data_IF_317376551078
#
_entry.id   IF_317376551078
#
_cell.length_a   1.000
_cell.length_b   1.000
_cell.length_c   1.000
_cell.angle_alpha   90.00
_cell.angle_beta   90.00
_cell.angle_gamma   90.00
#
_symmetry.space_group_name_H-M   'P 1'
#
loop_
_entity.id
_entity.type
_entity.pdbx_description
1 polymer ?
#
# COMPACT_ATOMS: atom_id res chain seq x y z
N UNK A 1 -1.76 -10.28 -13.42
CA UNK A 1 -1.90 -8.89 -11.83
C UNK A 1 -2.76 -7.79 -12.65
N UNK A 2 -3.47 -7.28 -11.62
CA UNK A 2 -4.37 -6.16 -11.81
C UNK A 2 -4.00 -4.82 -10.74
N UNK A 3 -3.41 -4.10 -11.63
CA UNK A 3 -3.00 -3.09 -10.29
C UNK A 3 -4.51 -1.79 -11.14
N UNK A 4 -5.08 -0.85 -9.66
CA UNK A 4 -5.81 -0.08 -9.62
C UNK A 4 -5.12 1.20 -8.85
N UNK A 5 -5.49 2.24 -9.70
CA UNK A 5 -4.93 3.97 -9.23
C UNK A 5 -5.58 5.03 -9.42
N UNK A 6 -5.57 5.16 -8.64
CA UNK A 6 -6.32 6.86 -9.08
C UNK A 6 -7.92 6.84 -9.85
N UNK A 7 -8.35 7.39 -10.92
CA UNK A 7 -9.45 7.36 -11.33
C UNK A 7 -10.37 6.06 -11.26
N UNK A 8 -9.24 4.74 -11.42
CA UNK A 8 -9.84 4.15 -11.83
C UNK A 8 -9.77 2.79 -10.56
N UNK A 9 -9.44 3.40 -9.49
CA UNK A 9 -9.36 2.71 -8.45
C UNK A 9 -10.71 3.05 -7.46
N UNK A 10 -11.74 2.68 -8.61
CA UNK A 10 -13.30 3.25 -8.12
C UNK A 10 -13.98 1.74 -6.91
N UNK A 11 -15.08 2.21 -6.03
CA UNK A 11 -15.23 1.19 -5.58
C UNK A 11 -15.51 -0.30 -6.25
N UNK A 12 -16.59 0.21 -7.20
CA UNK A 12 -17.07 -1.01 -8.39
C UNK A 12 -15.97 -2.03 -8.82
N UNK A 13 -14.72 -1.15 -9.12
CA UNK A 13 -13.84 -1.72 -9.81
C UNK A 13 -12.54 -2.46 -8.87
N UNK A 14 -12.90 -2.01 -7.69
CA UNK A 14 -12.31 -2.87 -6.12
C UNK A 14 -12.83 -4.22 -6.64
N UNK A 15 -14.37 -4.30 -6.09
CA UNK A 15 -14.82 -5.63 -6.08
C UNK A 15 -15.85 -6.25 -7.23
N UNK A 16 -15.13 -5.57 -8.34
CA UNK A 16 -14.88 -6.39 -9.74
C UNK A 16 -13.71 -6.68 -9.81
N UNK A 17 -12.89 -6.67 -9.35
CA UNK A 17 -11.46 -7.22 -9.42
C UNK A 17 -11.27 -8.29 -8.22
N UNK A 18 -11.73 -8.01 -7.33
CA UNK A 18 -11.71 -9.22 -6.16
C UNK A 18 -12.55 -10.51 -6.57
N UNK A 19 -13.69 -10.28 -7.28
CA UNK A 19 -14.55 -11.24 -8.19
C UNK A 19 -13.69 -11.79 -8.90
N UNK A 20 -12.91 -10.62 -9.89
CA UNK A 20 -11.97 -11.75 -10.87
C UNK A 20 -10.89 -12.70 -10.38
N UNK A 21 -10.06 -12.01 -9.16
CA UNK A 21 -9.06 -12.89 -8.54
C UNK A 21 -9.91 -14.13 -8.00
N UNK A 22 -11.05 -13.97 -7.12
CA UNK A 22 -11.44 -15.31 -7.15
C UNK A 22 -11.93 -16.41 -8.55
N UNK A 23 -12.25 -15.92 -9.32
CA UNK A 23 -12.31 -16.80 -10.45
C UNK A 23 -10.63 -17.11 -11.03
N UNK A 24 -10.07 -16.37 -10.92
CA UNK A 24 -8.28 -16.99 -10.96
C UNK A 24 -7.86 -18.20 -10.02
N UNK A 25 -7.85 -17.73 -9.03
CA UNK A 25 -7.50 -18.84 -7.81
C UNK A 25 -8.06 -20.00 -7.35
N UNK A 26 -9.84 -19.94 -8.47
CA UNK A 26 -10.60 -20.79 -8.26
C UNK A 26 -9.96 -22.13 -9.48
N UNK A 27 -9.36 -21.46 -10.55
CA UNK A 27 -8.87 -22.09 -12.11
C UNK A 27 -7.19 -22.57 -11.58
N UNK A 28 -6.42 -22.49 -10.39
CA UNK A 28 -5.45 -22.32 -10.04
C UNK A 28 -5.41 -22.62 -8.69
N UNK A 29 -5.50 -24.09 -8.16
CA UNK A 29 -5.39 -24.92 -6.84
C UNK A 29 -4.18 -24.18 -6.28
N UNK A 30 -2.97 -24.06 -6.86
CA UNK A 30 -1.71 -23.95 -6.03
C UNK A 30 -1.28 -22.16 -5.94
N UNK A 31 -2.17 -21.63 -7.24
CA UNK A 31 -2.27 -20.16 -6.34
C UNK A 31 -1.99 -19.56 -5.23
N UNK A 32 -0.51 -18.71 -5.30
CA UNK A 32 -0.42 -17.67 -4.29
C UNK A 32 -1.36 -16.57 -4.61
N UNK A 33 -1.93 -15.83 -3.47
CA UNK A 33 -2.51 -14.73 -4.17
C UNK A 33 -2.16 -13.61 -3.25
N UNK A 34 -1.61 -12.62 -3.53
CA UNK A 34 -1.48 -11.28 -3.15
C UNK A 34 -2.77 -10.10 -3.32
N UNK A 35 -2.67 -9.68 -2.15
CA UNK A 35 -3.89 -8.41 -2.12
C UNK A 35 -3.07 -7.29 -1.74
N UNK A 36 -2.98 -6.31 -2.07
CA UNK A 36 -2.02 -5.27 -1.85
C UNK A 36 -3.39 -3.96 -2.08
N UNK A 37 -4.13 -3.44 -0.62
CA UNK A 37 -4.28 -2.17 -0.32
C UNK A 37 -3.81 -0.90 0.05
N UNK A 38 -3.42 0.42 -0.72
CA UNK A 38 -2.71 1.40 -0.29
C UNK A 38 -3.73 2.39 -0.42
N UNK A 39 -4.40 3.37 1.04
CA UNK A 39 -5.28 4.14 0.93
C UNK A 39 -5.89 5.00 2.15
N UNK A 40 -6.37 5.51 2.13
CA UNK A 40 -7.43 5.98 3.52
C UNK A 40 -8.37 5.24 3.90
N UNK A 41 -8.36 5.28 5.04
CA UNK A 41 -9.39 4.77 5.85
C UNK A 41 -10.07 5.15 7.25
N UNK A 42 -11.16 5.39 7.03
CA UNK A 42 -11.71 5.63 8.36
C UNK A 42 -13.15 5.03 8.95
N UNK A 43 -12.82 5.35 10.11
CA UNK A 43 -14.25 4.71 10.94
C UNK A 43 -15.31 5.82 11.56
N UNK A 44 -16.31 5.05 11.15
CA UNK A 44 -17.28 6.02 11.40
C UNK A 44 -17.45 6.14 12.59
N UNK A 45 -17.59 6.60 14.34
CA UNK A 45 -16.96 6.33 15.45
C UNK A 45 -19.03 6.57 15.80
N UNK A 46 -19.76 6.65 15.07
CA UNK A 46 -21.35 6.67 16.00
C UNK A 46 -21.43 5.55 15.44
N UNK A 47 -21.35 4.37 14.10
CA UNK A 47 -21.87 3.19 14.13
C UNK A 47 -20.79 2.21 14.47
N UNK A 48 -19.62 2.50 14.64
CA UNK A 48 -18.50 1.61 14.43
C UNK A 48 -17.80 0.80 13.38
N UNK A 49 -18.52 1.57 12.36
CA UNK A 49 -18.41 0.64 10.84
C UNK A 49 -17.49 1.36 10.03
N UNK A 50 -16.18 0.77 9.49
CA UNK A 50 -15.30 1.22 8.93
C UNK A 50 -15.16 0.94 7.63
N UNK A 51 -14.65 1.92 6.79
CA UNK A 51 -14.97 2.07 5.40
C UNK A 51 -13.42 2.48 4.69
N UNK A 52 -13.23 1.51 3.77
CA UNK A 52 -12.09 1.52 2.79
C UNK A 52 -12.52 2.93 1.52
N UNK A 53 -11.52 4.23 1.32
CA UNK A 53 -11.96 5.28 0.68
C UNK A 53 -11.55 4.66 -0.56
N UNK A 54 -11.99 4.96 -1.49
CA UNK A 54 -11.78 4.60 -3.09
C UNK A 54 -11.96 5.88 -3.59
N UNK A 55 -11.38 5.99 -5.28
CA UNK A 55 -11.24 7.55 -5.50
C UNK A 55 -12.52 8.22 -6.03
N UNK A 56 -13.50 6.89 -5.87
CA UNK A 56 -15.04 7.96 -6.29
C UNK A 56 -16.07 8.04 -5.16
N UNK A 57 -15.11 8.43 -3.92
CA UNK A 57 -15.20 8.52 -2.58
C UNK A 57 -16.72 10.05 -2.53
N UNK A 58 -17.73 9.93 -1.95
CA UNK A 58 -18.28 11.15 -2.18
C UNK A 58 -18.57 12.18 -0.66
N UNK A 59 -18.21 12.70 -0.33
CA UNK A 59 -17.84 12.97 0.93
C UNK A 59 -18.69 13.63 1.50
N UNK A 60 -20.35 13.58 1.26
CA UNK A 60 -20.96 13.87 1.86
C UNK A 60 -22.11 12.98 2.08
N UNK A 61 -21.64 11.65 1.18
CA UNK A 61 -22.56 10.32 0.71
C UNK A 61 -21.68 9.06 1.23
N UNK A 62 -20.95 9.09 2.35
CA UNK A 62 -19.60 8.33 2.34
C UNK A 62 -20.44 6.75 2.83
N UNK A 63 -21.60 6.77 3.39
CA UNK A 63 -22.01 5.49 3.43
C UNK A 63 -22.70 4.50 1.95
N UNK A 64 -23.07 5.60 1.07
CA UNK A 64 -23.25 4.81 -0.03
C UNK A 64 -21.90 4.58 -0.97
N UNK A 65 -21.13 5.79 -1.07
CA UNK A 65 -19.79 5.84 -2.16
C UNK A 65 -18.77 5.01 -1.25
N UNK A 66 -18.57 5.36 0.02
CA UNK A 66 -17.34 4.22 0.47
C UNK A 66 -17.22 3.05 0.44
N UNK A 67 -16.26 2.24 0.54
CA UNK A 67 -16.36 0.92 0.55
C UNK A 67 -16.09 -0.05 2.27
N UNK A 68 -17.28 0.16 2.43
CA UNK A 68 -17.10 -0.97 3.75
C UNK A 68 -16.01 -2.05 3.95
N UNK A 69 -15.48 -1.83 5.06
CA UNK A 69 -14.31 -3.19 5.02
C UNK A 69 -14.70 -4.47 5.58
N UNK A 70 -16.15 -4.66 6.14
CA UNK A 70 -16.73 -5.59 5.93
C UNK A 70 -16.97 -6.47 4.47
N UNK A 71 -17.56 -5.36 3.73
CA UNK A 71 -17.89 -6.06 2.16
C UNK A 71 -16.62 -6.15 1.87
N UNK A 72 -15.20 -5.30 1.94
CA UNK A 72 -13.96 -5.87 1.11
C UNK A 72 -13.83 -7.02 1.88
N UNK A 73 -13.46 -6.92 3.68
CA UNK A 73 -13.08 -8.17 3.81
C UNK A 73 -13.86 -9.35 3.42
N UNK A 74 -15.49 -9.61 3.27
CA UNK A 74 -16.08 -10.91 2.97
C UNK A 74 -15.65 -11.19 1.49
N UNK A 75 -15.43 -10.29 0.24
CA UNK A 75 -14.71 -10.48 -0.69
C UNK A 75 -13.65 -11.25 -0.66
N UNK A 76 -12.83 -10.65 -0.10
CA UNK A 76 -11.20 -11.58 0.19
C UNK A 76 -11.78 -12.94 1.00
N UNK A 77 -12.59 -13.35 2.06
CA UNK A 77 -12.98 -14.64 2.10
C UNK A 77 -13.45 -15.28 1.04
N UNK A 78 -13.78 -14.71 0.30
CA UNK A 78 -14.63 -15.80 -0.82
C UNK A 78 -13.53 -16.08 -1.99
N UNK A 79 -12.55 -15.75 -1.61
CA UNK A 79 -11.10 -16.13 -2.41
C UNK A 79 -10.56 -17.59 -2.35
N UNK A 80 -10.60 -18.57 -3.33
CA UNK A 80 -10.26 -20.30 -2.61
C UNK A 80 -8.95 -20.30 -2.87
N UNK A 81 -8.30 -19.69 -2.35
CA UNK A 81 -6.49 -19.69 -2.68
C UNK A 81 -6.32 -20.59 -1.53
N UNK A 82 -5.13 -21.35 -1.92
CA UNK A 82 -4.41 -22.57 -0.77
C UNK A 82 -3.21 -21.28 0.13
N UNK A 83 -2.97 -19.89 -0.38
CA UNK A 83 -1.90 -19.04 -0.60
C UNK A 83 -2.81 -18.12 -0.36
N UNK A 84 -2.95 -16.88 0.34
CA UNK A 84 -3.54 -15.59 0.35
C UNK A 84 -3.00 -14.86 1.60
N UNK A 85 -2.37 -13.50 0.80
CA UNK A 85 -1.46 -12.60 1.42
C UNK A 85 -2.28 -11.15 1.19
N UNK A 86 -2.77 -10.74 2.20
CA UNK A 86 -3.64 -9.77 2.19
C UNK A 86 -2.25 -8.23 3.04
N UNK A 87 -2.53 -7.50 2.37
CA UNK A 87 -1.50 -5.93 3.19
C UNK A 87 -2.49 -5.14 3.00
N UNK A 88 -2.97 -4.51 3.95
CA UNK A 88 -3.65 -3.28 3.98
C UNK A 88 -2.68 -2.05 4.95
N UNK A 89 -2.18 -1.33 4.09
CA UNK A 89 -1.40 -0.26 3.83
C UNK A 89 -2.22 1.23 4.67
N UNK A 90 -3.13 1.05 5.40
CA UNK A 90 -3.78 2.45 5.35
C UNK A 90 -3.95 3.20 6.70
N UNK A 91 -3.14 4.38 6.51
CA UNK A 91 -3.41 4.76 7.48
C UNK A 91 -2.81 6.32 7.39
N UNK A 92 -3.66 7.05 6.02
CA UNK A 92 -2.78 8.40 5.70
C UNK A 92 -3.87 9.43 6.43
N UNK A 93 -2.97 10.34 7.49
CA UNK A 93 -3.79 11.46 8.07
C UNK A 93 -2.91 12.62 7.37
N UNK A 94 -1.59 12.47 6.72
CA UNK A 94 -1.08 13.88 6.19
C UNK A 94 -1.67 14.55 5.54
N UNK A 95 -1.84 15.50 6.01
CA UNK A 95 -3.16 16.77 5.45
C UNK A 95 -4.54 17.38 5.90
N UNK A 96 -4.82 15.89 7.26
CA UNK A 96 -6.36 16.75 7.74
C UNK A 96 -5.74 17.23 9.23
N UNK A 97 -4.52 16.88 9.86
CA UNK A 97 -3.67 17.21 10.80
C UNK A 97 -3.49 19.32 11.25
N UNK A 98 -3.32 19.60 9.97
CA UNK A 98 -2.78 21.26 9.58
C UNK A 98 -4.10 22.06 9.94
N UNK A 99 -5.35 21.58 9.90
CA UNK A 99 -6.28 22.42 10.40
C UNK A 99 -6.71 22.73 11.78
N UNK A 100 -6.41 21.77 12.48
CA UNK A 100 -6.82 22.00 14.04
C UNK A 100 -5.77 22.05 15.12
N UNK A 101 -4.48 23.26 14.45
CA UNK A 101 -3.42 23.66 15.72
C UNK A 101 -2.94 25.21 14.87
N UNK A 102 -4.14 26.01 13.93
CA UNK A 102 -3.93 27.22 14.12
C UNK A 102 -5.12 28.18 14.82
N UNK A 103 -5.16 27.82 15.71
CA UNK A 103 -6.07 28.77 17.26
C UNK A 103 -4.99 28.43 18.40
N UNK A 104 -4.05 28.68 18.14
CA UNK A 104 -2.90 28.70 19.16
C UNK A 104 -2.86 30.33 18.88
N UNK A 105 -3.48 31.64 19.24
CA UNK A 105 -3.06 32.78 20.09
C UNK A 105 -1.32 33.01 20.28
N UNK A 106 -0.53 34.08 19.20
CA UNK A 106 0.55 34.71 19.90
C UNK A 106 0.25 36.19 19.40
N UNK A 107 -0.28 36.88 20.23
CA UNK A 107 -0.12 38.39 20.18
C UNK A 107 1.54 38.69 20.59
N UNK A 108 2.17 39.22 19.78
CA UNK A 108 3.67 39.90 20.19
C UNK A 108 3.58 40.84 18.60
N UNK A 109 3.83 42.27 19.23
CA UNK A 109 4.69 43.52 18.35
C UNK A 109 4.63 43.77 16.95
N UNK A 110 3.96 44.91 16.92
CA UNK A 110 4.51 45.95 15.76
C UNK A 110 5.82 46.04 15.07
N UNK A 111 5.17 46.83 13.57
CA UNK A 111 5.88 47.14 12.79
C UNK A 111 7.39 46.38 11.97
N UNK A 112 7.06 46.03 10.78
CA UNK A 112 8.21 46.75 9.74
C UNK A 112 7.69 46.77 8.15
N UNK A 113 7.99 47.47 7.51
CA UNK A 113 7.17 47.49 5.94
C UNK A 113 8.54 47.22 5.15
N UNK A 114 8.05 45.94 3.77
CA UNK A 114 8.19 46.06 2.52
C UNK A 114 7.87 44.97 1.98
N UNK A 115 7.56 45.72 0.62
CA UNK A 115 6.56 44.89 -0.39
C UNK A 115 7.99 45.04 -1.65
N UNK A 116 7.92 43.86 -2.10
CA UNK A 116 7.77 43.43 -3.31
C UNK A 116 6.85 43.21 -4.45
N UNK A 117 7.15 44.63 -5.53
CA UNK A 117 6.18 44.11 -6.81
C UNK A 117 6.93 42.99 -7.75
N UNK A 118 6.34 41.93 -8.40
CA UNK A 118 6.71 41.32 -9.46
C UNK A 118 5.13 41.28 -10.03
N UNK A 119 5.37 42.46 -10.76
CA UNK A 119 4.32 41.81 -12.30
C UNK A 119 5.02 41.03 -13.50
N UNK A 120 4.85 39.97 -13.86
CA UNK A 120 5.33 39.24 -14.81
C UNK A 120 4.94 38.24 -15.58
N UNK A 121 4.58 38.75 -16.62
CA UNK A 121 3.19 37.95 -17.02
C UNK A 121 3.49 36.40 -17.87
N UNK A 122 3.75 35.21 -17.14
CA UNK A 122 3.94 33.69 -17.70
C UNK A 122 4.21 33.17 -16.59
N UNK A 123 3.41 32.69 -15.68
CA UNK A 123 3.06 31.76 -14.84
C UNK A 123 1.73 31.22 -15.01
N UNK A 124 2.08 29.74 -15.82
CA UNK A 124 0.76 29.12 -15.52
C UNK A 124 0.64 28.49 -14.26
N UNK A 125 -0.86 28.24 -13.52
CA UNK A 125 -0.95 27.64 -12.17
C UNK A 125 -0.77 26.60 -11.85
N UNK A 126 0.22 25.79 -11.99
CA UNK A 126 -0.02 24.70 -11.28
C UNK A 126 -0.60 24.17 -9.97
N UNK A 127 -1.89 24.37 -9.72
CA UNK A 127 -2.98 23.87 -8.81
C UNK A 127 -4.22 23.72 -9.42
N UNK A 128 -3.76 22.32 -9.82
CA UNK A 128 -4.92 20.80 -9.72
C UNK A 128 -4.73 20.79 -8.01
N UNK A 129 -6.08 21.49 -7.64
CA UNK A 129 -6.37 21.37 -6.15
C UNK A 129 -6.35 20.23 -5.59
N UNK A 130 -5.66 19.87 -5.06
CA UNK A 130 -5.82 19.10 -3.52
C UNK A 130 -7.10 19.73 -3.02
N UNK A 131 -8.62 19.54 -3.00
CA UNK A 131 -9.41 19.39 -2.59
C UNK A 131 -9.17 19.14 -1.22
N UNK A 132 -9.22 20.05 -0.07
CA UNK A 132 -9.05 19.66 1.55
C UNK A 132 -10.62 19.34 1.87
N UNK A 133 -10.48 17.69 1.30
CA UNK A 133 -11.63 17.13 2.10
C UNK A 133 -12.07 17.12 3.40
N UNK A 134 -13.16 18.18 3.60
CA UNK A 134 -13.29 18.37 5.15
C UNK A 134 -14.85 16.99 5.05
N UNK A 135 -14.22 16.35 6.12
CA UNK A 135 -14.90 15.06 6.48
C UNK A 135 -16.00 15.30 7.70
N UNK A 136 -17.25 14.64 7.97
CA UNK A 136 -17.85 15.10 9.00
C UNK A 136 -17.07 14.47 9.87
N UNK A 137 -17.32 15.27 11.49
CA UNK A 137 -16.38 15.21 12.77
C UNK A 137 -16.74 13.45 13.32
N UNK A 138 -17.50 13.27 12.80
CA UNK A 138 -17.53 11.23 13.29
C UNK A 138 -16.15 10.49 12.30
N UNK A 139 -15.94 10.63 11.12
CA UNK A 139 -14.99 10.30 10.69
C UNK A 139 -13.70 10.29 11.00
N UNK A 140 -13.08 9.26 11.79
CA UNK A 140 -11.71 9.27 12.25
C UNK A 140 -10.74 8.64 11.40
N UNK A 141 -9.48 8.87 10.61
CA UNK A 141 -8.97 8.10 10.26
C UNK A 141 -7.77 7.31 11.39
N UNK A 142 -8.15 5.97 10.88
CA UNK A 142 -7.46 5.06 11.85
C UNK A 142 -7.20 3.95 11.21
N UNK A 143 -6.18 3.28 11.57
CA UNK A 143 -6.14 1.83 11.43
C UNK A 143 -7.09 0.88 11.32
N UNK A 144 -6.90 -0.71 10.84
CA UNK A 144 -7.65 -1.89 10.04
C UNK A 144 -8.55 -2.07 11.74
N UNK A 145 -9.91 -1.86 12.31
CA UNK A 145 -10.00 -2.42 13.07
C UNK A 145 -9.16 -4.20 13.53
N UNK A 146 -9.38 -4.03 15.09
CA UNK A 146 -8.57 -5.85 14.99
C UNK A 146 -9.63 -6.96 14.73
N UNK A 147 -10.64 -6.69 15.35
CA UNK A 147 -11.65 -7.49 14.59
C UNK A 147 -12.04 -7.89 12.99
N UNK A 148 -11.79 -6.79 12.44
CA UNK A 148 -12.29 -7.07 10.72
C UNK A 148 -10.62 -7.89 10.36
N UNK A 149 -9.73 -7.92 10.95
CA UNK A 149 -8.57 -8.60 10.99
C UNK A 149 -8.72 -9.91 11.42
N UNK A 150 -9.18 -9.95 12.65
CA UNK A 150 -9.55 -11.73 12.69
C UNK A 150 -10.39 -12.34 11.85
N UNK A 151 -11.27 -11.23 11.11
CA UNK A 151 -12.03 -12.44 10.03
C UNK A 151 -11.21 -12.43 8.96
N UNK A 152 -10.54 -11.46 8.52
CA UNK A 152 -9.55 -11.85 7.39
C UNK A 152 -8.49 -12.95 7.42
N UNK A 153 -8.22 -13.72 8.62
CA UNK A 153 -7.27 -14.45 8.87
C UNK A 153 -8.26 -15.92 8.83
N UNK A 154 -9.14 -15.61 9.05
CA UNK A 154 -10.22 -17.31 8.96
C UNK A 154 -9.84 -18.16 7.76
N UNK A 155 -9.64 -19.31 7.78
CA UNK A 155 -9.09 -20.29 7.13
C UNK A 155 -7.60 -20.87 7.16
N UNK A 156 -7.37 -21.65 6.18
CA UNK A 156 -6.20 -22.23 5.98
C UNK A 156 -5.73 -21.24 5.03
N UNK A 157 -4.36 -20.94 5.23
CA UNK A 157 -3.02 -20.50 3.80
C UNK A 157 -3.77 -18.94 4.41
N UNK A 158 -3.59 -18.24 5.26
CA UNK A 158 -3.84 -16.59 4.82
C UNK A 158 -3.18 -16.07 6.16
N UNK A 159 -2.14 -14.96 5.34
CA UNK A 159 -1.88 -13.99 6.43
C UNK A 159 -1.83 -12.56 5.90
N UNK A 160 -2.10 -11.55 7.15
CA UNK A 160 -2.67 -9.98 7.18
C UNK A 160 -1.57 -9.58 7.71
N UNK A 161 -1.52 -8.62 6.69
CA UNK A 161 -0.46 -7.26 7.04
C UNK A 161 -0.72 -6.18 7.10
N UNK A 162 -0.46 -5.45 8.33
CA UNK A 162 -1.00 -3.89 7.99
C UNK A 162 0.40 -2.98 8.50
N UNK A 163 -0.11 -1.83 7.75
CA UNK A 163 1.04 -1.01 7.76
C UNK A 163 1.02 -0.09 9.31
N UNK A 164 0.30 -0.27 9.93
CA UNK A 164 0.65 0.19 11.07
C UNK A 164 -0.47 -0.55 12.33
N UNK A 165 -0.37 -0.22 13.58
CA UNK A 165 -0.96 -1.32 14.51
C UNK A 165 -2.12 0.25 15.29
N UNK A 166 -3.32 -0.13 15.55
CA UNK A 166 -4.09 0.45 16.58
C UNK A 166 -4.27 1.72 16.24
N UNK A 167 -3.89 2.86 16.92
CA UNK A 167 -3.64 4.30 17.07
C UNK A 167 -2.57 5.08 16.04
N UNK A 168 -1.12 4.24 15.62
CA UNK A 168 -0.34 4.66 15.16
C UNK A 168 -0.97 4.94 13.54
N UNK A 169 -0.12 5.88 12.90
CA UNK A 169 -0.65 6.14 11.73
C UNK A 169 0.47 5.65 10.57
N UNK A 170 0.51 5.47 9.21
CA UNK A 170 1.21 4.82 8.24
C UNK A 170 1.82 6.30 7.58
N UNK A 171 2.98 6.73 7.16
CA UNK A 171 3.67 8.01 7.45
C UNK A 171 3.77 7.12 6.07
N UNK A 172 3.78 8.77 5.26
CA UNK A 172 4.63 9.62 3.60
C UNK A 172 5.82 9.41 3.89
N UNK A 173 6.98 8.94 2.90
CA UNK A 173 8.36 9.24 3.33
C UNK A 173 8.23 10.71 2.45
N UNK A 174 9.78 11.48 3.30
CA UNK A 174 9.74 13.11 3.26
C UNK A 174 9.65 13.26 1.78
N UNK A 175 10.10 12.39 0.82
CA UNK A 175 10.13 12.63 -0.75
C UNK A 175 8.39 12.24 -1.67
N UNK A 176 7.46 12.54 -0.38
CA UNK A 176 6.38 12.30 -1.10
C UNK A 176 6.52 11.40 -2.03
N UNK A 177 6.95 10.27 -2.27
CA UNK A 177 7.03 9.38 -3.53
C UNK A 177 6.08 8.13 -3.14
N UNK A 178 5.69 7.49 -1.99
CA UNK A 178 5.25 6.13 -1.63
C UNK A 178 5.80 6.48 0.02
N UNK A 179 4.43 5.80 0.89
CA UNK A 179 4.86 5.29 2.28
C UNK A 179 5.89 4.70 2.61
N UNK A 180 6.27 4.94 4.03
CA UNK A 180 7.40 4.49 4.89
C UNK A 180 7.10 2.63 4.49
N UNK A 181 6.11 2.04 5.09
CA UNK A 181 5.88 0.82 4.78
C UNK A 181 5.64 -0.05 3.19
N UNK A 182 5.15 0.99 2.14
CA UNK A 182 5.10 0.05 0.87
C UNK A 182 6.81 0.19 0.28
N UNK A 183 7.37 1.51 0.56
CA UNK A 183 9.00 1.32 0.35
C UNK A 183 10.08 0.07 0.74
N UNK A 184 9.43 -0.14 2.24
CA UNK A 184 10.41 -1.14 2.78
C UNK A 184 9.74 -2.27 2.33
N UNK A 185 8.77 -2.66 2.15
CA UNK A 185 7.91 -3.80 1.86
C UNK A 185 8.44 -3.79 0.29
N UNK A 186 8.80 -3.26 -0.61
CA UNK A 186 9.82 -3.08 -2.13
C UNK A 186 10.71 -4.01 -2.04
N UNK A 187 11.35 -3.17 -1.00
CA UNK A 187 13.12 -3.67 -0.64
C UNK A 187 13.14 -4.69 -0.11
N UNK A 188 12.09 -5.71 0.54
CA UNK A 188 11.59 -6.95 0.76
C UNK A 188 11.30 -7.95 -0.19
N UNK A 189 10.47 -7.68 -0.94
CA UNK A 189 9.94 -8.07 -2.01
C UNK A 189 11.20 -8.46 -3.32
N UNK A 190 12.19 -7.93 -3.14
CA UNK A 190 13.59 -7.76 -3.97
C UNK A 190 14.93 -8.10 -3.63
N UNK A 191 14.78 -8.83 -2.03
CA UNK A 191 14.61 -9.79 -1.39
C UNK A 191 15.64 -9.09 -0.61
N UNK A 192 15.52 -7.83 0.11
CA UNK A 192 16.01 -7.40 1.52
C UNK A 192 15.80 -8.35 2.39
N UNK A 193 16.34 -8.97 3.40
CA UNK A 193 16.45 -9.40 4.40
C UNK A 193 16.48 -10.70 4.26
N UNK A 194 16.87 -11.33 2.66
CA UNK A 194 16.90 -12.52 2.47
C UNK A 194 18.90 -12.87 2.14
N UNK A 195 18.84 -14.21 2.72
CA UNK A 195 20.10 -14.27 2.95
C UNK A 195 20.86 -14.66 1.04
N UNK A 196 22.30 -15.43 1.28
CA UNK A 196 23.09 -15.37 0.07
C UNK A 196 22.57 -16.76 -0.09
N UNK A 197 22.00 -17.56 -1.67
CA UNK A 197 21.33 -18.61 -2.22
C UNK A 197 20.09 -18.76 -1.78
N UNK A 198 19.16 -17.93 -1.02
CA UNK A 198 17.71 -18.23 -1.10
C UNK A 198 17.26 -17.87 -2.24
N UNK A 199 15.95 -18.53 -2.97
CA UNK A 199 15.55 -18.84 -3.96
C UNK A 199 14.36 -17.83 -4.28
N UNK A 200 13.39 -17.58 -3.14
CA UNK A 200 12.47 -17.22 -2.74
C UNK A 200 12.41 -15.96 -1.75
N UNK A 201 11.28 -14.96 -1.85
CA UNK A 201 10.87 -14.10 -0.72
C UNK A 201 9.72 -15.17 0.01
N UNK A 202 9.87 -15.06 1.28
CA UNK A 202 8.62 -16.01 1.89
C UNK A 202 7.96 -14.51 2.67
N UNK A 203 6.74 -15.28 3.20
CA UNK A 203 5.88 -14.31 4.13
C UNK A 203 6.68 -14.02 5.64
N UNK A 204 7.80 -15.14 6.15
CA UNK A 204 8.57 -14.78 7.29
C UNK A 204 9.74 -14.13 6.47
N UNK A 205 10.65 -13.74 5.82
CA UNK A 205 10.97 -12.47 5.10
C UNK A 205 10.43 -11.34 5.04
N UNK A 206 9.52 -11.15 4.29
CA UNK A 206 8.74 -9.96 4.68
C UNK A 206 8.19 -9.15 6.01
N UNK A 207 7.66 -10.16 6.88
CA UNK A 207 7.46 -9.92 8.20
C UNK A 207 8.61 -9.42 8.95
N UNK A 208 10.40 -9.96 8.90
CA UNK A 208 11.13 -9.75 9.47
C UNK A 208 11.52 -8.75 9.10
N UNK A 209 11.78 -7.93 8.02
CA UNK A 209 12.44 -6.89 7.02
C UNK A 209 11.10 -5.90 7.61
N UNK A 210 10.37 -5.91 6.92
CA UNK A 210 9.39 -4.53 7.12
C UNK A 210 9.37 -4.25 8.52
N UNK A 211 9.18 -5.41 9.43
CA UNK A 211 8.56 -5.25 11.16
C UNK A 211 10.28 -4.44 12.17
N UNK A 212 11.31 -4.84 10.81
CA UNK A 212 12.58 -4.14 11.90
C UNK A 212 12.56 -2.63 11.15
N UNK A 213 12.62 -2.31 9.36
CA UNK A 213 13.12 -1.28 8.68
C UNK A 213 12.04 -0.13 9.03
N UNK A 214 10.32 -0.93 8.73
CA UNK A 214 9.29 0.63 9.46
C UNK A 214 9.33 1.37 10.46
N UNK A 215 9.57 0.64 11.68
CA UNK A 215 10.36 1.49 12.77
C UNK A 215 11.20 2.37 12.93
N UNK A 216 12.36 2.16 12.15
CA UNK A 216 13.37 2.72 12.45
C UNK A 216 13.18 3.60 11.41
N UNK A 217 13.03 3.56 9.99
CA UNK A 217 12.63 4.82 9.40
C UNK A 217 11.49 5.53 9.74
N UNK A 218 10.62 5.57 9.95
CA UNK A 218 9.65 6.40 11.19
C UNK A 218 9.90 6.67 12.21
N UNK A 219 10.99 6.69 12.87
CA UNK A 219 11.71 7.10 13.64
C UNK A 219 12.29 8.39 13.22
N UNK A 220 13.41 8.13 12.03
CA UNK A 220 14.76 8.85 11.46
C UNK A 220 13.54 9.78 10.61
N UNK A 221 12.48 9.63 10.01
CA UNK A 221 12.25 10.14 8.60
C UNK A 221 11.29 11.34 9.21
N UNK A 222 10.41 10.07 10.13
CA UNK A 222 8.98 11.19 10.45
C UNK A 222 8.99 11.70 12.16
N UNK A 223 9.88 11.11 12.74
CA UNK A 223 10.36 11.37 14.16
C UNK A 223 9.25 10.89 15.00
N UNK A 224 8.37 10.00 14.11
CA UNK A 224 7.32 8.94 14.35
C UNK A 224 7.12 7.64 14.99
N UNK A 225 5.91 7.14 15.31
CA UNK A 225 5.55 5.66 15.73
C UNK A 225 5.65 5.17 14.35
N UNK A 226 5.74 4.11 13.74
CA UNK A 226 5.23 3.38 13.18
C UNK A 226 5.29 1.84 13.21
N UNK A 227 4.34 0.80 13.57
CA UNK A 227 4.57 -0.26 14.15
C UNK A 227 4.00 -1.46 13.07
N UNK A 228 3.90 -1.89 11.83
CA UNK A 228 3.54 -2.99 11.22
C UNK A 228 2.40 -4.03 12.59
N UNK A 229 1.54 -4.86 12.05
CA UNK A 229 1.31 -5.57 12.61
C UNK A 229 1.19 -6.79 11.65
N UNK A 230 0.87 -8.16 12.09
CA UNK A 230 1.26 -9.03 10.91
C UNK A 230 0.44 -10.23 12.24
N UNK A 231 -0.89 -11.10 11.08
CA UNK A 231 -1.41 -11.89 11.92
C UNK A 231 -1.84 -12.96 10.38
N UNK A 232 -1.20 -14.06 11.03
CA UNK A 232 -0.98 -15.45 9.74
C UNK A 232 -1.36 -16.93 10.56
N UNK A 233 -2.08 -17.17 10.29
CA UNK A 233 -2.75 -19.11 11.01
C UNK A 233 -2.36 -19.89 9.77
N UNK A 234 -0.54 -19.49 8.96
CA UNK A 234 -0.58 -20.54 7.87
C UNK A 234 0.81 -20.50 8.32
N UNK A 235 1.29 -21.51 7.45
CA UNK A 235 3.11 -22.25 7.57
C UNK A 235 3.44 -21.23 6.82
N UNK A 236 4.72 -21.08 6.79
CA UNK A 236 5.50 -20.03 5.82
C UNK A 236 5.33 -20.35 4.57
N UNK A 237 5.32 -19.41 3.76
CA UNK A 237 5.07 -19.85 2.22
C UNK A 237 5.44 -19.08 1.16
N UNK A 238 5.85 -19.23 0.08
CA UNK A 238 6.66 -18.24 -1.06
C UNK A 238 5.45 -17.11 -1.25
N UNK A 239 5.91 -16.32 -1.35
CA UNK A 239 5.89 -14.74 -2.43
C UNK A 239 5.46 -14.48 -3.01
N UNK A 240 7.25 -14.39 -3.62
CA UNK A 240 7.85 -14.58 -5.09
C UNK A 240 8.94 -15.36 -5.23
N UNK A 241 9.79 -14.82 -6.40
CA UNK A 241 10.83 -15.21 -7.35
C UNK A 241 11.82 -14.62 -7.01
N UNK A 242 12.97 -14.80 -6.05
CA UNK A 242 14.12 -13.85 -6.02
C UNK A 242 15.03 -13.85 -7.27
N UNK A 243 14.88 -12.32 -7.85
CA UNK A 243 15.47 -12.58 -9.49
C UNK A 243 15.27 -13.07 -10.66
N UNK A 244 14.18 -13.16 -10.72
CA UNK A 244 13.64 -14.23 -11.47
C UNK A 244 13.62 -16.00 -11.33
N UNK A 245 13.96 -16.45 -10.24
CA UNK A 245 14.36 -17.81 -10.21
C UNK A 245 15.85 -18.09 -9.99
N UNK A 246 16.75 -16.91 -10.11
CA UNK A 246 18.27 -16.62 -9.99
C UNK A 246 18.61 -16.85 -8.67
N UNK A 247 17.40 -16.73 -7.57
CA UNK A 247 18.16 -16.58 -6.19
C UNK A 247 18.77 -15.36 -5.98
N UNK A 248 19.37 -15.15 -4.64
CA UNK A 248 20.29 -14.20 -3.80
C UNK A 248 21.46 -14.66 -3.87
N UNK A 249 22.62 -13.39 -5.00
CA UNK A 249 23.71 -13.75 -5.05
C UNK A 249 24.30 -14.14 -3.86
N UNK A 250 25.72 -14.65 -3.84
CA UNK A 250 26.33 -14.53 -2.87
C UNK A 250 27.23 -13.70 -2.13
N UNK A 251 26.97 -12.14 -2.40
CA UNK A 251 27.08 -11.10 -1.77
C UNK A 251 26.11 -10.70 -1.20
N UNK A 252 25.18 -11.23 -1.72
CA UNK A 252 23.52 -11.03 -0.37
C UNK A 252 22.81 -10.10 -1.35
N UNK A 253 22.10 -9.23 -0.49
CA UNK A 253 21.93 -7.99 -0.62
C UNK A 253 22.35 -6.59 -0.52
N UNK A 254 23.46 -6.39 -0.65
CA UNK A 254 24.15 -5.06 -1.15
C UNK A 254 24.80 -5.34 -2.75
N UNK A 255 24.88 -6.96 -3.16
CA UNK A 255 25.01 -6.32 -4.03
C UNK A 255 23.91 -5.73 -5.18
N UNK A 256 22.63 -6.43 -5.02
CA UNK A 256 21.67 -5.67 -5.57
C UNK A 256 20.41 -4.70 -5.45
N UNK A 257 21.11 -4.24 -3.76
CA UNK A 257 20.75 -3.13 -3.40
C UNK A 257 20.32 -1.92 -4.59
N UNK A 258 21.49 -1.17 -4.93
CA UNK A 258 21.53 -0.09 -5.62
C UNK A 258 20.32 -0.30 -6.71
N UNK A 259 20.49 -1.58 -7.70
CA UNK A 259 19.54 -1.75 -8.94
C UNK A 259 17.97 -1.93 -8.36
N UNK A 260 18.40 -2.48 -7.36
CA UNK A 260 16.17 -2.76 -6.22
C UNK A 260 16.15 -1.22 -6.20
N UNK A 261 16.94 -0.38 -5.80
CA UNK A 261 16.40 1.00 -5.17
C UNK A 261 16.42 2.10 -6.79
N UNK A 262 16.79 1.96 -7.09
CA UNK A 262 16.37 2.00 -8.83
C UNK A 262 14.79 1.78 -9.48
N UNK A 263 14.65 0.05 -9.44
CA UNK A 263 13.44 -0.29 -9.98
C UNK A 263 12.52 0.28 -8.83
N UNK A 264 12.72 0.64 -7.57
CA UNK A 264 11.67 0.84 -6.77
C UNK A 264 11.32 2.64 -6.75
N UNK A 265 12.25 3.17 -7.52
CA UNK A 265 11.92 5.17 -7.70
C UNK A 265 11.35 4.83 -9.15
N UNK A 266 11.32 3.80 -9.98
CA UNK A 266 10.69 3.96 -11.83
C UNK A 266 9.26 3.49 -11.08
N UNK A 267 8.99 2.84 -9.93
CA UNK A 267 7.35 2.69 -9.49
C UNK A 267 6.77 3.62 -8.79
N UNK A 268 7.70 4.87 -8.63
CA UNK A 268 6.62 5.93 -7.96
C UNK A 268 6.87 6.92 -9.12
N UNK A 269 7.28 6.75 -10.24
CA UNK A 269 6.82 7.85 -11.63
C UNK A 269 6.07 7.20 -12.37
N UNK A 270 5.42 5.97 -12.32
CA UNK A 270 4.09 5.29 -12.92
C UNK A 270 3.11 5.60 -12.59
N UNK A 271 2.84 5.98 -10.75
CA UNK A 271 1.44 6.69 -10.61
C UNK A 271 1.16 8.14 -10.78
N UNK A 272 2.12 8.38 -11.73
CA UNK A 272 1.69 10.17 -12.39
C UNK A 272 1.23 10.17 -13.75
N UNK A 273 1.92 8.99 -14.55
CA UNK A 273 1.05 8.91 -15.85
C UNK A 273 0.21 7.87 -15.84
N UNK A 274 -0.83 8.30 -16.09
CA UNK A 274 -2.12 7.29 -16.84
C UNK A 274 -2.43 6.35 -17.49
N UNK A 275 -1.34 5.87 -18.12
CA UNK A 275 -0.99 4.82 -19.23
C UNK A 275 -0.91 3.18 -18.67
N UNK A 276 -1.41 2.41 -19.38
CA UNK A 276 -0.78 1.13 -19.35
C UNK A 276 0.58 1.11 -19.50
N UNK A 277 1.43 1.12 -17.98
CA UNK A 277 3.26 0.55 -17.92
C UNK A 277 3.00 -0.66 -17.13
N UNK A 278 3.82 -1.41 -17.89
CA UNK A 278 4.45 -2.85 -17.64
C UNK A 278 5.36 -3.21 -16.47
N UNK A 279 5.56 -3.60 -15.60
CA UNK A 279 6.43 -3.23 -14.51
C UNK A 279 6.99 -4.70 -14.15
N UNK A 280 8.15 -5.19 -14.07
CA UNK A 280 8.61 -6.47 -13.94
C UNK A 280 9.31 -6.46 -12.18
N UNK A 281 8.99 -6.51 -11.44
CA UNK A 281 9.26 -6.90 -10.08
C UNK A 281 10.24 -7.86 -9.36
N UNK A 282 10.71 -8.94 -10.59
CA UNK A 282 12.07 -10.09 -10.46
C UNK A 282 12.90 -9.74 -11.57
N UNK A 283 14.08 -9.13 -11.16
CA UNK A 283 14.85 -9.31 -11.96
C UNK A 283 15.71 -10.56 -12.55
N UNK A 284 14.72 -11.51 -13.43
CA UNK A 284 15.47 -12.20 -14.20
C UNK A 284 14.32 -12.74 -15.31
N UNK A 285 14.66 -13.39 -16.45
CA UNK A 285 14.12 -13.68 -17.86
C UNK A 285 12.68 -14.26 -17.45
N UNK A 286 12.48 -14.72 -16.47
CA UNK A 286 11.25 -15.20 -15.71
C UNK A 286 10.21 -14.04 -16.15
N UNK A 287 9.62 -13.86 -17.00
CA UNK A 287 8.72 -12.74 -16.70
C UNK A 287 7.58 -12.43 -15.93
N UNK A 288 7.25 -12.14 -14.71
CA UNK A 288 6.21 -12.17 -14.48
C UNK A 288 5.62 -10.68 -14.84
N UNK A 289 4.74 -11.13 -16.00
CA UNK A 289 4.13 -10.26 -16.94
C UNK A 289 2.65 -9.17 -16.17
N UNK A 290 3.15 -8.47 -16.24
CA UNK A 290 2.29 -7.08 -15.45
C UNK A 290 1.90 -6.52 -16.33
N UNK A 291 1.20 -6.72 -17.26
CA UNK A 291 0.19 -5.98 -18.46
C UNK A 291 -0.95 -5.56 -17.81
N UNK A 292 -1.64 -4.46 -18.91
CA UNK A 292 -2.68 -3.72 -18.31
C UNK A 292 -3.69 -4.45 -19.29
N UNK A 293 -3.79 -6.31 -19.75
CA UNK A 293 -4.75 -6.98 -19.90
C UNK A 293 -5.01 -8.22 -19.17
N UNK A 294 -5.89 -9.09 -18.74
CA UNK A 294 -6.17 -10.15 -17.75
C UNK A 294 -5.23 -11.16 -18.18
N UNK A 295 -4.28 -11.59 -17.42
CA UNK A 295 -3.83 -13.22 -17.78
C UNK A 295 -2.39 -13.22 -16.39
N UNK A 296 -3.01 -14.31 -15.50
CA UNK A 296 -1.68 -15.09 -15.04
C UNK A 296 -1.62 -15.96 -15.27
N UNK A 297 -0.80 -16.82 -16.09
CA UNK A 297 -0.36 -18.33 -16.13
C UNK A 297 0.79 -18.51 -15.72
N UNK A 298 1.25 -19.66 -14.89
CA UNK A 298 1.97 -19.97 -14.93
C UNK A 298 2.89 -20.54 -16.37
N UNK A 299 3.80 -20.19 -16.27
CA UNK A 299 4.54 -20.81 -17.74
C UNK A 299 5.44 -21.74 -17.43
N UNK A 300 5.17 -23.13 -17.73
CA UNK A 300 5.52 -24.02 -17.64
C UNK A 300 7.09 -24.56 -17.67
N UNK A 301 7.78 -25.47 -17.15
CA UNK A 301 8.95 -25.19 -17.84
C UNK A 301 8.99 -26.52 -19.13
N UNK A 302 9.49 -26.18 -20.08
CA UNK A 302 10.03 -26.92 -21.30
C UNK A 302 11.41 -27.22 -21.42
N UNK A 303 11.94 -28.31 -21.67
CA UNK A 303 12.89 -28.85 -21.31
C UNK A 303 13.99 -28.49 -22.49
#
# INVERSE_FOLDING_TARGET
MRLLNDAIATKESILSNLNWLQQQAAADSEATVLVYYSGHGWLDDTTGKYYLIPYDVEPFDIPNSALPADTFTEALRQIPAQRLLVIIDSCHAAGMATAKNDVREKHFGNNLSTKPNINHPNALPSNAGKKHLKLPNNLIPTALPKDLIDKLKQGTGRAVFTSSTGQQQSWIRPDDTMSIYTFHFLEALQGAGNQPGDQVVTVSHLMNYVGKTVPASAKELCQAEQTPFFDFATEDFPVALLHGGKGMPQQGWDEVKAEAQERISQISNVSVEGNQSQMNLSGGSTNIHINAAGDISNVGISS
#
